data_IF_987311487812
#
_entry.id   IF_987311487812
#
_cell.length_a   1.000
_cell.length_b   1.000
_cell.length_c   1.000
_cell.angle_alpha   90.00
_cell.angle_beta   90.00
_cell.angle_gamma   90.00
#
_symmetry.space_group_name_H-M   'P 1'
#
loop_
_entity.id
_entity.type
_entity.pdbx_description
1 polymer ?
#
# COMPACT_ATOMS: atom_id res chain seq x y z
N UNK A 1 42.14 -33.08 -16.34
CA UNK A 1 41.24 -33.53 -16.65
C UNK A 1 39.83 -32.02 -16.38
N UNK A 2 39.07 -31.74 -17.40
CA UNK A 2 38.95 -30.62 -17.31
C UNK A 2 37.64 -30.53 -17.23
N UNK A 3 37.34 -28.96 -16.19
CA UNK A 3 35.80 -28.64 -16.40
C UNK A 3 35.25 -28.10 -17.25
N UNK A 4 33.89 -28.07 -17.43
CA UNK A 4 33.16 -27.62 -18.69
C UNK A 4 32.06 -26.92 -17.82
N UNK A 5 32.83 -25.51 -18.53
CA UNK A 5 31.65 -24.10 -18.03
C UNK A 5 30.18 -24.56 -19.66
N UNK A 6 29.51 -24.36 -19.39
CA UNK A 6 28.09 -23.75 -20.05
C UNK A 6 27.78 -22.10 -20.16
N UNK A 7 28.41 -21.45 -21.37
CA UNK A 7 27.86 -20.32 -21.39
C UNK A 7 26.92 -20.23 -22.35
N UNK A 8 24.99 -20.18 -22.35
CA UNK A 8 24.27 -20.05 -23.43
C UNK A 8 24.27 -18.40 -23.60
N UNK A 9 24.18 -17.98 -24.93
CA UNK A 9 23.98 -16.79 -25.76
C UNK A 9 22.75 -16.81 -26.67
N UNK A 10 21.79 -16.40 -26.29
CA UNK A 10 20.45 -16.50 -27.08
C UNK A 10 20.75 -15.18 -28.06
N UNK A 11 20.62 -14.95 -28.95
CA UNK A 11 20.13 -13.92 -30.13
C UNK A 11 18.95 -13.82 -30.14
N UNK A 12 18.27 -12.98 -30.09
CA UNK A 12 17.03 -12.88 -30.73
C UNK A 12 16.12 -12.12 -32.51
N UNK A 13 16.03 -12.99 -32.79
CA UNK A 13 15.58 -12.71 -34.75
C UNK A 13 14.46 -11.66 -34.68
N UNK A 14 14.65 -10.54 -35.82
CA UNK A 14 13.35 -9.63 -35.52
C UNK A 14 12.18 -10.54 -35.84
N UNK A 15 10.65 -10.18 -35.75
CA UNK A 15 9.44 -10.83 -36.45
C UNK A 15 8.59 -9.56 -37.19
N UNK A 16 8.35 -10.11 -38.19
CA UNK A 16 7.32 -9.28 -39.19
C UNK A 16 6.44 -8.38 -38.58
N UNK A 17 5.68 -7.32 -38.44
CA UNK A 17 4.23 -6.86 -38.14
C UNK A 17 3.15 -7.83 -38.87
N UNK A 18 2.30 -8.44 -37.52
CA UNK A 18 0.80 -8.68 -38.16
C UNK A 18 -0.27 -8.27 -38.18
N UNK A 19 -0.56 -8.17 -39.43
CA UNK A 19 -2.05 -7.83 -39.79
C UNK A 19 -3.12 -8.40 -39.42
N UNK A 20 -4.24 -8.04 -38.41
CA UNK A 20 -5.59 -8.16 -37.78
C UNK A 20 -7.15 -7.68 -38.94
N UNK A 21 -7.76 -8.41 -39.32
CA UNK A 21 -8.84 -7.85 -39.76
C UNK A 21 -10.00 -7.81 -38.97
N UNK A 22 -10.69 -6.80 -38.81
CA UNK A 22 -12.08 -6.21 -37.80
C UNK A 22 -13.20 -7.54 -38.25
N UNK A 23 -13.56 -7.97 -37.27
CA UNK A 23 -14.69 -9.24 -37.82
C UNK A 23 -16.27 -8.41 -36.85
N UNK A 24 -17.32 -8.69 -37.19
CA UNK A 24 -18.30 -8.14 -36.82
C UNK A 24 -18.43 -8.46 -35.18
N UNK A 25 -18.62 -7.28 -34.53
CA UNK A 25 -18.67 -7.10 -33.41
C UNK A 25 -17.10 -6.92 -32.29
N UNK A 26 -15.76 -6.87 -32.73
CA UNK A 26 -14.83 -6.48 -32.49
C UNK A 26 -14.87 -5.12 -32.59
N UNK A 27 -13.94 -4.76 -31.20
CA UNK A 27 -14.06 -3.45 -30.68
C UNK A 27 -12.13 -3.21 -30.86
N UNK A 28 -11.50 -2.09 -30.77
CA UNK A 28 -10.54 -1.41 -30.80
C UNK A 28 -10.05 -2.69 -28.99
N UNK A 29 -10.90 -2.60 -28.44
CA UNK A 29 -10.60 -3.51 -26.84
C UNK A 29 -10.16 -4.81 -27.02
N UNK A 30 -11.35 -5.56 -27.73
CA UNK A 30 -11.39 -6.94 -27.79
C UNK A 30 -10.42 -7.18 -28.58
N UNK A 31 -9.50 -6.70 -29.90
CA UNK A 31 -8.63 -6.86 -29.95
C UNK A 31 -7.20 -6.51 -30.14
N UNK A 32 -7.19 -5.69 -29.44
CA UNK A 32 -5.72 -5.28 -28.15
C UNK A 32 -5.48 -6.04 -27.67
N UNK A 33 -6.74 -6.36 -26.98
CA UNK A 33 -6.44 -7.78 -25.50
C UNK A 33 -6.27 -9.17 -26.10
N UNK A 34 -6.51 -9.21 -27.36
CA UNK A 34 -6.43 -10.35 -28.44
C UNK A 34 -5.12 -10.72 -28.77
N UNK A 35 -4.49 -9.49 -29.06
CA UNK A 35 -3.34 -9.20 -29.73
C UNK A 35 -1.93 -9.22 -28.71
N UNK A 36 -2.13 -9.07 -27.43
CA UNK A 36 -1.36 -8.60 -26.41
C UNK A 36 -1.02 -7.11 -26.31
N UNK A 37 -2.05 -6.16 -27.34
CA UNK A 37 -0.93 -4.29 -27.93
C UNK A 37 -2.16 -3.72 -26.69
N UNK A 38 -1.54 -2.63 -26.46
CA UNK A 38 -2.68 -1.34 -25.58
C UNK A 38 -3.45 -0.34 -27.33
N UNK A 39 -4.88 -0.26 -26.58
CA UNK A 39 -5.40 0.37 -27.33
C UNK A 39 -5.35 1.61 -27.93
N UNK A 40 -4.01 2.45 -27.35
CA UNK A 40 -3.47 3.28 -27.19
C UNK A 40 -2.27 2.89 -28.53
N UNK A 41 -1.15 2.64 -28.02
CA UNK A 41 -0.56 1.81 -28.96
C UNK A 41 -0.78 1.16 -30.51
N UNK A 42 -2.33 0.41 -30.74
CA UNK A 42 -2.78 -0.04 -31.49
C UNK A 42 -3.77 1.42 -32.27
N UNK A 43 -4.53 2.17 -31.80
CA UNK A 43 -4.40 3.66 -32.22
C UNK A 43 -3.53 3.79 -32.99
N UNK A 44 -2.58 4.68 -32.53
CA UNK A 44 -1.41 5.29 -32.81
C UNK A 44 -0.59 4.38 -33.97
N UNK A 45 -0.80 3.11 -34.08
CA UNK A 45 -0.35 2.42 -34.80
C UNK A 45 -0.68 2.61 -36.23
N UNK A 46 -1.97 2.56 -36.03
CA UNK A 46 -3.17 2.97 -37.48
C UNK A 46 -4.14 4.04 -37.32
N UNK A 47 -3.28 5.02 -37.25
CA UNK A 47 -3.39 6.38 -37.32
C UNK A 47 -5.01 7.30 -36.36
N UNK A 48 -5.78 6.14 -35.85
CA UNK A 48 -7.19 6.04 -35.07
C UNK A 48 -7.26 7.19 -34.04
N UNK A 49 -8.08 8.26 -34.42
CA UNK A 49 -8.38 9.43 -33.28
C UNK A 49 -9.63 9.08 -32.39
N UNK A 50 -10.35 8.01 -32.82
CA UNK A 50 -11.40 7.53 -31.57
C UNK A 50 -11.52 5.84 -31.23
N UNK A 51 -12.42 5.55 -31.19
CA UNK A 51 -13.14 3.98 -31.28
C UNK A 51 -13.15 3.13 -32.13
N UNK A 52 -14.11 4.12 -32.96
CA UNK A 52 -14.79 3.59 -34.51
C UNK A 52 -14.07 2.52 -35.00
N UNK A 53 -14.55 1.31 -35.03
CA UNK A 53 -13.80 0.29 -36.03
C UNK A 53 -14.68 0.10 -37.35
N UNK A 54 -14.63 -0.19 -38.69
CA UNK A 54 -15.51 -0.72 -39.88
C UNK A 54 -15.38 -2.16 -39.64
N UNK A 55 -16.40 -2.70 -39.89
CA UNK A 55 -16.40 -4.27 -39.81
C UNK A 55 -15.33 -4.16 -41.17
N UNK A 56 -14.46 -5.21 -41.26
CA UNK A 56 -13.48 -5.93 -42.39
C UNK A 56 -12.27 -5.20 -42.61
N UNK A 57 -11.95 -3.99 -41.65
CA UNK A 57 -11.28 -2.82 -41.59
C UNK A 57 -9.95 -3.52 -41.08
N UNK A 58 -8.53 -3.27 -41.89
CA UNK A 58 -7.53 -4.09 -41.53
C UNK A 58 -6.36 -3.02 -40.99
N UNK A 59 -5.98 -3.34 -39.86
CA UNK A 59 -5.12 -2.92 -38.62
C UNK A 59 -3.62 -3.91 -38.30
N UNK A 60 -3.06 -2.55 -38.56
CA UNK A 60 -1.23 -2.87 -38.15
C UNK A 60 -1.46 -3.34 -36.79
N UNK A 61 -1.04 -4.39 -36.57
CA UNK A 61 -0.79 -5.09 -35.27
C UNK A 61 0.70 -4.57 -34.84
N UNK A 62 1.26 -3.24 -33.73
CA UNK A 62 2.38 -3.01 -33.47
C UNK A 62 3.07 -3.97 -32.88
N UNK A 63 4.38 -4.78 -33.63
CA UNK A 63 5.21 -5.27 -32.84
C UNK A 63 6.23 -4.43 -32.16
N UNK A 64 5.71 -4.35 -30.95
CA UNK A 64 6.63 -4.11 -29.66
C UNK A 64 6.95 -5.16 -28.89
N UNK A 65 7.71 -4.78 -28.18
CA UNK A 65 8.44 -6.25 -26.95
C UNK A 65 7.46 -5.39 -25.46
N UNK A 66 6.55 -5.51 -25.43
CA UNK A 66 5.54 -5.39 -24.53
C UNK A 66 4.99 -6.54 -24.44
N UNK A 67 5.11 -8.32 -24.02
CA UNK A 67 4.56 -8.96 -23.70
C UNK A 67 3.28 -8.54 -22.82
N UNK A 68 2.04 -9.50 -23.46
CA UNK A 68 0.91 -9.48 -22.72
C UNK A 68 0.75 -9.60 -21.16
N UNK A 69 0.54 -8.30 -20.61
CA UNK A 69 0.28 -8.45 -19.17
C UNK A 69 -1.00 -8.62 -18.30
N UNK A 70 -0.87 -10.82 -19.42
CA UNK A 70 -1.63 -11.49 -19.23
C UNK A 70 -1.43 -12.92 -19.39
N UNK A 71 -0.05 -12.80 -18.29
CA UNK A 71 0.33 -13.91 -17.63
C UNK A 71 -0.26 -13.79 -15.87
N UNK A 72 -1.51 -13.80 -15.16
CA UNK A 72 -1.56 -13.90 -13.67
C UNK A 72 -0.45 -13.80 -13.21
N UNK A 73 -0.44 -12.64 -12.35
CA UNK A 73 0.37 -12.91 -10.91
C UNK A 73 1.69 -13.56 -10.68
N UNK A 74 2.34 -14.41 -11.94
CA UNK A 74 3.55 -15.47 -11.86
C UNK A 74 4.73 -14.94 -12.64
N UNK A 75 5.57 -14.65 -12.52
CA UNK A 75 7.00 -14.00 -12.72
C UNK A 75 7.16 -12.64 -12.40
N UNK A 76 6.93 -12.16 -11.25
CA UNK A 76 7.79 -10.85 -11.20
C UNK A 76 9.04 -11.27 -10.73
N UNK A 77 10.58 -10.88 -11.09
CA UNK A 77 11.53 -10.89 -9.81
C UNK A 77 11.59 -10.58 -8.76
N UNK A 78 11.50 -11.32 -7.78
CA UNK A 78 11.24 -11.01 -6.27
C UNK A 78 12.82 -9.83 -6.17
N UNK A 79 12.51 -9.13 -5.83
CA UNK A 79 13.66 -8.01 -5.39
C UNK A 79 14.31 -8.76 -4.00
N UNK A 80 15.66 -8.76 -3.71
CA UNK A 80 16.00 -8.87 -2.60
C UNK A 80 16.17 -8.34 -1.61
N UNK A 81 15.61 -8.87 -0.39
CA UNK A 81 15.58 -7.75 1.02
C UNK A 81 17.00 -7.30 0.99
N UNK A 82 18.45 -7.46 0.38
CA UNK A 82 19.49 -6.79 0.42
C UNK A 82 19.80 -5.48 -0.70
N UNK A 83 18.76 -5.74 -1.89
CA UNK A 83 18.30 -5.08 -2.63
C UNK A 83 17.43 -4.13 -2.22
N UNK A 84 16.66 -4.20 -1.17
CA UNK A 84 15.72 -3.02 -0.85
C UNK A 84 16.47 -1.87 0.00
N UNK A 85 17.32 -2.76 1.35
CA UNK A 85 18.28 -2.32 2.12
C UNK A 85 19.39 -1.24 1.84
N UNK A 86 19.79 -1.35 0.59
CA UNK A 86 20.90 -0.35 -0.36
C UNK A 86 20.01 0.95 -0.89
N UNK A 87 20.15 1.69 0.24
CA UNK A 87 20.03 3.52 0.30
C UNK A 87 19.91 4.02 -1.06
N UNK A 88 20.96 3.20 -2.01
CA UNK A 88 21.02 4.49 -3.04
C UNK A 88 20.41 4.29 -4.01
N UNK A 89 19.66 3.28 -4.11
CA UNK A 89 18.79 3.18 -5.50
C UNK A 89 17.21 3.69 -4.80
N UNK A 90 17.10 4.02 -3.72
CA UNK A 90 15.88 5.01 -3.86
C UNK A 90 16.43 6.36 -4.31
N UNK A 91 17.11 6.75 -4.07
CA UNK A 91 17.56 8.34 -5.12
C UNK A 91 17.09 8.58 -6.23
N UNK A 92 16.93 7.15 -7.21
CA UNK A 92 16.27 6.86 -8.84
C UNK A 92 14.89 7.23 -8.72
N UNK A 93 14.28 7.12 -7.54
CA UNK A 93 12.76 7.29 -7.60
C UNK A 93 12.12 8.20 -6.31
N UNK A 94 13.24 8.89 -5.79
CA UNK A 94 13.03 10.03 -4.64
C UNK A 94 13.53 11.15 -4.85
N UNK A 95 13.04 12.34 -5.16
CA UNK A 95 13.64 13.48 -5.19
C UNK A 95 13.65 13.99 -3.52
N UNK A 96 14.69 14.50 -3.09
CA UNK A 96 15.08 15.22 -1.49
C UNK A 96 15.02 16.32 -2.22
N UNK A 97 13.99 17.41 -1.10
CA UNK A 97 14.40 19.51 -1.27
C UNK A 97 15.11 19.49 0.00
N UNK A 98 16.26 19.95 -0.01
CA UNK A 98 16.61 20.53 1.32
C UNK A 98 15.80 22.17 1.57
N UNK A 99 15.46 21.79 2.79
CA UNK A 99 15.24 23.05 3.28
C UNK A 99 16.05 24.32 4.12
N UNK A 100 16.47 25.59 4.34
CA UNK A 100 17.06 26.23 5.06
C UNK A 100 16.20 26.35 6.26
N UNK A 101 16.55 26.96 7.32
CA UNK A 101 15.94 27.33 8.42
C UNK A 101 15.27 28.87 7.85
N UNK A 102 13.68 28.98 8.79
CA UNK A 102 13.05 29.76 7.89
C UNK A 102 12.54 30.80 9.44
N UNK A 103 12.65 32.06 9.12
CA UNK A 103 12.48 33.13 10.04
C UNK A 103 11.30 33.27 10.00
N UNK A 104 10.53 33.25 11.14
CA UNK A 104 8.60 33.28 11.19
C UNK A 104 8.42 34.95 10.82
N UNK A 105 7.48 34.87 10.01
CA UNK A 105 7.23 36.28 9.32
C UNK A 105 5.24 36.52 10.11
N UNK A 106 5.28 37.94 9.89
CA UNK A 106 3.94 37.89 10.70
C UNK A 106 2.94 37.22 9.96
N UNK A 107 1.97 36.97 10.59
CA UNK A 107 1.02 35.57 9.96
C UNK A 107 1.43 34.91 9.97
N UNK A 108 2.56 33.96 9.72
CA UNK A 108 2.78 32.97 9.81
C UNK A 108 2.39 31.85 10.94
N UNK A 109 2.46 30.93 11.03
CA UNK A 109 1.61 29.80 12.04
C UNK A 109 2.26 28.39 11.48
N UNK A 110 2.75 27.41 11.92
CA UNK A 110 3.17 25.72 11.70
C UNK A 110 2.40 25.32 10.80
N UNK A 111 1.06 25.19 10.62
CA UNK A 111 0.44 24.90 9.43
C UNK A 111 0.48 25.68 8.10
N UNK A 112 0.24 26.29 8.01
CA UNK A 112 0.68 27.18 6.98
C UNK A 112 2.11 26.86 6.82
N UNK A 113 2.97 27.11 6.79
CA UNK A 113 4.66 27.18 6.97
C UNK A 113 4.55 25.27 6.48
N UNK A 114 3.93 24.48 6.68
CA UNK A 114 3.76 23.01 6.46
C UNK A 114 3.39 22.96 5.09
N UNK A 115 2.50 23.54 4.83
CA UNK A 115 1.52 23.52 3.30
C UNK A 115 2.31 24.21 2.29
N UNK A 116 3.17 25.77 3.00
CA UNK A 116 4.29 26.24 2.20
C UNK A 116 5.52 25.87 1.68
N UNK A 117 5.85 24.52 2.52
CA UNK A 117 7.17 23.89 2.41
C UNK A 117 7.22 21.96 1.94
N UNK A 118 5.54 22.08 1.89
CA UNK A 118 5.19 20.87 1.44
C UNK A 118 5.69 19.62 2.08
N UNK A 119 5.26 19.63 3.10
CA UNK A 119 5.84 18.85 4.85
C UNK A 119 4.62 18.63 5.74
N UNK A 120 4.73 17.84 6.92
CA UNK A 120 3.90 17.57 7.88
C UNK A 120 4.13 18.71 8.89
N UNK A 121 2.81 19.30 9.41
CA UNK A 121 2.75 20.44 10.17
C UNK A 121 3.84 19.66 11.67
N UNK A 122 3.23 18.59 11.95
CA UNK A 122 3.78 17.51 12.77
C UNK A 122 5.38 17.85 13.24
N UNK A 123 5.88 17.34 11.92
CA UNK A 123 7.46 17.39 11.67
C UNK A 123 8.34 18.99 11.74
N UNK A 124 7.79 19.60 11.39
CA UNK A 124 8.32 21.17 11.42
C UNK A 124 7.94 21.13 13.31
N UNK A 125 6.85 21.07 13.98
CA UNK A 125 6.83 21.10 15.48
C UNK A 125 7.99 20.34 16.37
N UNK A 126 7.89 18.83 15.75
CA UNK A 126 8.23 18.28 16.19
C UNK A 126 10.15 18.26 16.18
N UNK A 127 10.54 18.32 15.03
CA UNK A 127 11.80 19.03 15.05
C UNK A 127 12.44 20.40 15.62
N UNK A 128 11.85 21.28 15.89
CA UNK A 128 12.07 22.31 16.84
C UNK A 128 11.88 21.98 18.12
N UNK A 129 11.41 20.93 18.93
CA UNK A 129 11.19 20.82 20.41
C UNK A 129 9.67 21.35 20.98
N UNK A 130 8.60 21.72 19.80
CA UNK A 130 7.46 22.36 19.91
C UNK A 130 6.10 21.18 19.87
N UNK A 131 5.26 21.43 20.54
CA UNK A 131 4.03 20.99 20.41
C UNK A 131 2.91 22.11 19.73
N UNK A 132 1.43 21.43 19.76
CA UNK A 132 0.64 21.81 19.56
C UNK A 132 0.77 23.64 20.22
N UNK A 133 0.95 23.63 21.77
CA UNK A 133 0.50 24.33 22.50
C UNK A 133 1.57 25.54 22.58
N UNK A 134 3.53 24.74 22.69
CA UNK A 134 4.32 26.24 22.67
C UNK A 134 4.58 26.68 20.94
N UNK A 135 3.71 25.78 20.25
CA UNK A 135 3.71 26.47 18.74
C UNK A 135 2.52 27.86 19.24
N UNK A 136 1.86 28.11 19.70
CA UNK A 136 1.06 29.25 20.06
C UNK A 136 2.15 30.33 20.39
N UNK A 137 3.38 30.06 21.31
CA UNK A 137 4.05 31.47 21.44
C UNK A 137 5.08 32.01 20.62
N UNK A 138 5.20 31.09 19.34
CA UNK A 138 5.97 31.42 18.33
C UNK A 138 5.60 32.92 17.74
N UNK A 139 6.84 33.77 17.52
CA UNK A 139 6.42 35.30 17.46
C UNK A 139 7.05 35.38 15.72
N UNK A 140 6.90 36.36 15.10
CA UNK A 140 7.79 37.20 13.85
C UNK A 140 9.14 37.41 14.68
N UNK A 141 10.32 36.61 13.45
CA UNK A 141 11.53 36.88 14.29
C UNK A 141 12.09 35.54 14.58
N UNK A 142 11.74 34.35 14.96
CA UNK A 142 11.58 33.46 15.68
C UNK A 142 12.51 32.31 14.40
N UNK A 143 13.09 31.77 14.64
CA UNK A 143 13.77 30.63 13.80
C UNK A 143 13.27 29.40 13.64
N UNK A 144 12.66 29.02 12.62
CA UNK A 144 12.14 27.43 12.55
C UNK A 144 13.68 26.52 11.69
N UNK A 145 13.78 25.71 11.91
CA UNK A 145 14.33 24.33 11.41
C UNK A 145 13.21 23.44 10.62
N UNK A 146 13.28 23.67 9.13
CA UNK A 146 12.52 23.08 8.22
C UNK A 146 13.10 21.58 7.61
N UNK A 147 11.69 20.61 8.05
CA UNK A 147 12.25 19.17 7.26
C UNK A 147 12.49 19.21 5.92
N UNK A 148 13.33 18.56 5.41
CA UNK A 148 13.46 17.96 4.04
C UNK A 148 11.91 17.70 3.32
N UNK A 149 11.47 18.11 2.53
CA UNK A 149 11.04 17.63 1.74
C UNK A 149 10.80 16.33 0.47
N UNK A 150 10.19 15.33 0.69
CA UNK A 150 10.25 13.94 -0.20
C UNK A 150 9.20 14.02 -1.47
N UNK A 151 9.67 13.96 -2.93
CA UNK A 151 8.82 13.57 -3.87
C UNK A 151 9.09 12.15 -4.52
N UNK A 152 8.24 11.44 -5.19
CA UNK A 152 8.28 10.27 -6.30
C UNK A 152 8.48 10.54 -7.34
N UNK A 153 9.75 10.01 -7.80
CA UNK A 153 9.92 10.71 -9.35
C UNK A 153 9.75 9.29 -10.20
N UNK A 154 9.59 8.95 -11.13
CA UNK A 154 9.93 7.82 -12.32
C UNK A 154 9.26 6.51 -11.37
N UNK A 155 8.27 6.68 -10.94
CA UNK A 155 7.48 5.43 -10.51
C UNK A 155 6.24 4.70 -11.78
N UNK A 156 7.02 3.79 -12.37
CA UNK A 156 5.86 3.47 -13.59
C UNK A 156 5.33 2.37 -12.93
N UNK A 157 5.76 1.75 -11.96
CA UNK A 157 4.93 -0.13 -11.63
C UNK A 157 4.91 0.22 -10.15
N UNK A 158 4.66 -0.98 -9.75
CA UNK A 158 4.15 -1.13 -8.38
C UNK A 158 5.91 -1.70 -7.24
N UNK A 159 6.69 -2.21 -8.71
CA UNK A 159 7.94 -2.65 -8.38
C UNK A 159 8.75 -1.19 -7.51
N UNK A 160 8.74 0.03 -9.41
CA UNK A 160 9.10 1.16 -8.76
C UNK A 160 9.00 1.95 -7.01
N UNK A 161 7.58 1.25 -7.01
CA UNK A 161 6.90 1.95 -5.97
C UNK A 161 7.78 1.30 -4.59
N UNK A 162 7.63 0.44 -4.60
CA UNK A 162 8.30 -0.59 -3.56
C UNK A 162 9.55 -0.35 -3.12
N UNK A 163 10.27 0.09 -4.33
CA UNK A 163 12.11 0.21 -4.02
C UNK A 163 11.76 1.95 -3.54
N UNK A 164 11.20 2.46 -4.09
CA UNK A 164 10.83 3.87 -3.73
C UNK A 164 10.82 3.88 -1.91
N UNK A 165 9.60 3.12 -1.85
CA UNK A 165 9.58 2.65 -0.09
C UNK A 165 10.52 1.93 0.48
N UNK A 166 11.49 1.23 0.04
CA UNK A 166 12.18 0.59 0.83
C UNK A 166 10.83 -1.01 1.21
N UNK A 167 10.26 -1.38 0.61
CA UNK A 167 9.22 -2.73 1.14
C UNK A 167 9.13 -3.45 0.14
N UNK A 168 8.50 -4.65 0.32
CA UNK A 168 8.22 -5.67 -0.48
C UNK A 168 7.18 -5.29 -1.25
N UNK A 169 7.58 -5.74 -3.02
CA UNK A 169 6.10 -5.53 -3.69
C UNK A 169 4.82 -6.43 -3.57
N UNK A 170 5.13 -7.65 -2.44
CA UNK A 170 4.00 -8.19 -2.08
C UNK A 170 3.05 -7.14 -1.05
N UNK A 171 4.11 -6.48 -0.56
CA UNK A 171 3.61 -5.43 0.57
C UNK A 171 2.33 -4.23 0.00
N UNK A 172 3.38 -3.77 -0.82
CA UNK A 172 2.49 -2.40 -1.87
C UNK A 172 1.16 -3.23 -3.03
N UNK A 173 1.25 -4.68 -3.36
CA UNK A 173 0.00 -5.25 -3.91
C UNK A 173 -0.84 -5.57 -2.60
N UNK A 174 -0.20 -5.84 -1.44
CA UNK A 174 -1.50 -5.74 -0.46
C UNK A 174 -1.99 -4.58 -0.56
N UNK A 175 -1.30 -3.52 0.12
CA UNK A 175 -1.84 -2.14 0.55
C UNK A 175 -2.97 -1.81 -0.55
N UNK A 176 -2.83 -1.71 -1.85
CA UNK A 176 -4.13 -2.02 -2.97
C UNK A 176 -5.09 -2.71 -3.31
N UNK A 177 -4.76 -3.70 -2.51
CA UNK A 177 -5.55 -4.79 -2.99
C UNK A 177 -6.96 -4.59 -1.32
N UNK A 178 -6.16 -4.10 -0.61
CA UNK A 178 -7.23 -3.46 0.44
C UNK A 178 -8.14 -2.70 0.10
N UNK A 179 -7.38 -1.50 -0.46
CA UNK A 179 -8.30 -0.70 -0.82
C UNK A 179 -9.41 -0.85 -2.32
N UNK A 180 -8.56 -1.38 -3.28
CA UNK A 180 -9.64 -2.04 -4.00
C UNK A 180 -10.83 -2.91 -4.08
N UNK A 181 -10.25 -3.76 -2.56
CA UNK A 181 -11.05 -4.65 -1.99
C UNK A 181 -12.58 -4.75 -1.29
N UNK A 182 -13.30 -3.58 -1.68
CA UNK A 182 -14.29 -2.72 -1.42
C UNK A 182 -15.39 -3.42 -2.09
N UNK A 183 -14.90 -3.95 -3.53
CA UNK A 183 -15.45 -5.37 -4.58
C UNK A 183 -14.98 -6.05 -5.60
N UNK A 184 -14.72 -7.03 -5.81
CA UNK A 184 -15.72 -8.11 -6.71
C UNK A 184 -14.51 -9.31 -6.45
N UNK A 185 -15.08 -10.62 -6.02
CA UNK A 185 -15.65 -11.48 -6.23
C UNK A 185 -15.01 -12.45 -7.46
N UNK A 186 -13.49 -12.78 -6.92
CA UNK A 186 -12.62 -13.47 -7.74
C UNK A 186 -12.67 -13.26 -9.35
N UNK A 187 -12.92 -11.97 -9.80
CA UNK A 187 -12.93 -11.35 -11.36
C UNK A 187 -11.11 -10.82 -11.26
N UNK A 188 -10.79 -11.42 -12.43
CA UNK A 188 -9.28 -10.52 -12.94
C UNK A 188 -9.39 -9.19 -13.15
N UNK A 189 -8.72 -8.47 -12.88
CA UNK A 189 -8.48 -6.62 -13.01
C UNK A 189 -8.97 -6.69 -14.08
N UNK A 190 -9.43 -5.28 -14.51
CA UNK A 190 -9.67 -4.68 -15.61
C UNK A 190 -9.16 -3.31 -15.50
N UNK A 191 -8.48 -2.53 -16.16
CA UNK A 191 -8.37 -1.14 -16.93
C UNK A 191 -9.10 0.05 -16.22
N UNK A 192 -9.56 -0.09 -15.19
CA UNK A 192 -10.25 1.23 -14.20
C UNK A 192 -9.60 0.92 -13.00
N UNK A 193 -8.77 0.39 -12.66
CA UNK A 193 -7.60 -0.12 -11.49
C UNK A 193 -7.13 0.06 -10.63
N UNK A 194 -6.98 1.96 -10.52
CA UNK A 194 -6.23 2.62 -9.69
C UNK A 194 -6.70 3.94 -9.77
N UNK A 195 -8.16 3.81 -9.41
CA UNK A 195 -9.13 5.33 -9.16
C UNK A 195 -8.72 6.05 -9.49
N UNK A 196 -8.34 6.22 -10.83
CA UNK A 196 -8.03 7.37 -11.45
C UNK A 196 -8.65 8.47 -11.55
N UNK A 197 -9.60 8.52 -10.66
CA UNK A 197 -11.01 9.43 -10.76
C UNK A 197 -11.22 9.73 -9.74
N UNK A 198 -11.85 10.57 -8.67
CA UNK A 198 -12.44 10.73 -7.35
C UNK A 198 -13.88 9.49 -7.27
N UNK A 199 -13.68 8.77 -6.10
CA UNK A 199 -14.51 7.92 -5.89
C UNK A 199 -15.22 8.11 -3.82
N UNK A 200 -15.96 8.11 -3.45
CA UNK A 200 -16.27 7.95 -2.47
C UNK A 200 -16.27 6.80 -1.54
N UNK A 201 -15.34 7.24 -0.10
CA UNK A 201 -14.68 6.18 0.56
C UNK A 201 -15.96 5.30 1.30
N UNK A 202 -15.75 4.39 2.42
CA UNK A 202 -16.37 3.79 3.44
C UNK A 202 -16.86 5.23 4.68
N UNK A 203 -16.31 6.23 5.11
CA UNK A 203 -16.14 7.25 5.93
C UNK A 203 -17.24 8.08 4.96
N UNK A 204 -17.23 8.62 3.64
CA UNK A 204 -18.02 9.39 3.17
C UNK A 204 -17.10 10.29 2.60
N UNK A 205 -15.64 10.54 2.57
CA UNK A 205 -14.74 11.34 1.92
C UNK A 205 -14.46 11.41 0.85
N UNK A 206 -14.18 12.48 0.04
CA UNK A 206 -13.98 12.67 -1.59
C UNK A 206 -12.82 11.84 -1.75
N UNK A 207 -12.27 10.93 -2.26
CA UNK A 207 -10.90 9.91 -2.34
C UNK A 207 -10.74 9.87 -3.45
N UNK A 208 -9.48 9.99 -3.95
CA UNK A 208 -8.47 9.31 -5.18
C UNK A 208 -7.27 8.21 -5.17
N UNK A 209 -6.94 7.73 -6.41
CA UNK A 209 -6.00 6.33 -6.42
C UNK A 209 -5.82 5.60 -5.09
N UNK A 210 -4.68 5.23 -4.35
CA UNK A 210 -5.14 4.54 -3.23
C UNK A 210 -4.93 5.04 -2.22
N UNK A 211 -6.18 5.13 -2.04
CA UNK A 211 -6.36 5.73 -0.28
C UNK A 211 -6.33 6.92 -0.34
N UNK A 212 -6.04 8.08 -1.22
CA UNK A 212 -5.89 9.82 -1.21
C UNK A 212 -6.70 10.22 -0.79
N UNK A 213 -7.45 11.05 0.08
CA UNK A 213 -8.71 11.86 0.46
C UNK A 213 -7.95 12.96 -0.20
N UNK A 214 -8.87 13.43 -1.27
CA UNK A 214 -8.21 14.72 -1.78
C UNK A 214 -8.82 16.24 -1.05
N UNK A 215 -7.48 16.96 -1.33
CA UNK A 215 -7.81 18.35 -0.85
C UNK A 215 -8.34 19.24 -1.59
N UNK A 216 -8.66 20.85 -1.01
CA UNK A 216 -8.83 21.84 -2.40
C UNK A 216 -7.72 22.19 -2.72
N UNK A 217 -7.98 22.17 -4.37
CA UNK A 217 -7.26 22.43 -5.83
C UNK A 217 -5.96 21.60 -5.88
N UNK A 218 -6.50 20.26 -5.55
CA UNK A 218 -5.30 18.74 -6.37
C UNK A 218 -6.36 18.68 -7.40
N UNK A 219 -5.66 17.76 -8.26
CA UNK A 219 -5.91 17.26 -9.73
C UNK A 219 -6.98 16.21 -9.16
N UNK A 220 -7.85 16.20 -9.82
CA UNK A 220 -8.65 15.28 -10.03
C UNK A 220 -8.94 14.15 -11.09
N UNK A 221 -8.05 14.70 -12.05
CA UNK A 221 -7.89 13.29 -12.87
C UNK A 221 -6.25 12.56 -12.90
N UNK A 222 -5.91 11.88 -12.65
CA UNK A 222 -4.57 11.18 -12.81
C UNK A 222 -4.19 10.13 -13.60
N UNK A 223 -3.31 9.80 -14.63
CA UNK A 223 -2.60 9.01 -15.23
C UNK A 223 -1.91 7.55 -13.90
N UNK A 224 -1.83 6.54 -14.68
CA UNK A 224 -1.77 5.32 -13.63
C UNK A 224 -0.27 6.14 -13.10
N UNK A 225 0.46 6.24 -13.37
CA UNK A 225 2.06 6.44 -12.84
C UNK A 225 1.67 8.19 -12.30
N UNK A 226 0.85 8.77 -12.20
CA UNK A 226 0.89 10.34 -11.02
C UNK A 226 -0.14 9.57 -10.26
N UNK A 227 -0.77 8.28 -9.95
CA UNK A 227 -1.40 6.97 -8.81
C UNK A 227 -0.35 7.17 -8.14
N UNK A 228 1.00 6.38 -8.93
CA UNK A 228 1.84 5.67 -8.19
C UNK A 228 2.46 6.82 -7.49
N UNK A 229 2.70 8.19 -8.28
CA UNK A 229 3.55 8.92 -7.88
C UNK A 229 3.03 9.44 -6.53
N UNK A 230 1.43 9.89 -6.44
CA UNK A 230 0.77 10.16 -5.12
C UNK A 230 0.69 9.07 -4.12
N UNK A 231 0.44 7.83 -4.10
CA UNK A 231 0.69 6.86 -3.27
C UNK A 231 1.97 6.98 -2.52
N UNK A 232 3.14 6.56 -3.40
CA UNK A 232 4.26 6.94 -2.86
C UNK A 232 4.91 8.46 -1.96
N UNK A 233 4.35 9.21 -2.50
CA UNK A 233 4.37 10.39 -1.70
C UNK A 233 3.10 10.48 -0.42
N UNK A 234 2.31 9.73 -0.61
CA UNK A 234 1.72 9.58 0.87
C UNK A 234 2.17 8.65 2.07
N UNK A 235 2.97 7.74 1.48
CA UNK A 235 3.87 6.89 1.81
C UNK A 235 5.31 7.26 2.63
N UNK A 236 5.60 8.58 1.65
CA UNK A 236 7.03 8.86 2.16
C UNK A 236 6.39 9.73 3.43
N UNK A 237 5.39 10.81 3.13
CA UNK A 237 4.82 11.19 4.73
C UNK A 237 4.50 10.53 5.47
N UNK A 238 4.05 9.82 5.21
CA UNK A 238 3.75 8.08 6.57
C UNK A 238 5.50 7.97 7.41
N UNK A 239 6.16 7.48 5.98
CA UNK A 239 7.68 7.15 7.04
C UNK A 239 8.14 8.17 7.21
N UNK A 240 8.11 9.50 6.68
CA UNK A 240 8.84 10.76 8.24
C UNK A 240 7.97 11.01 9.63
N UNK A 241 7.02 11.05 9.48
CA UNK A 241 6.13 10.93 10.57
C UNK A 241 6.70 9.29 11.70
N UNK A 242 6.91 8.73 11.08
CA UNK A 242 7.47 7.22 11.94
C UNK A 242 8.52 7.69 12.07
N UNK A 243 9.98 8.36 11.46
CA UNK A 243 10.89 8.87 11.69
C UNK A 243 10.76 9.59 13.05
N UNK A 244 9.97 10.64 13.03
CA UNK A 244 9.73 11.52 14.03
C UNK A 244 8.78 11.18 15.63
N UNK A 245 8.25 10.34 15.50
CA UNK A 245 8.11 9.23 16.54
C UNK A 245 8.81 8.34 17.23
N UNK A 246 9.56 7.94 16.18
CA UNK A 246 10.95 6.77 17.14
C UNK A 246 11.89 7.87 16.95
N UNK A 247 11.84 9.20 16.80
CA UNK A 247 13.24 10.19 17.68
C UNK A 247 14.32 10.63 16.84
N UNK A 248 13.79 10.23 15.33
CA UNK A 248 14.85 10.69 14.21
C UNK A 248 14.65 9.41 13.13
N UNK A 249 15.32 9.46 11.80
CA UNK A 249 15.68 8.62 11.20
C UNK A 249 16.34 7.42 10.82
N UNK A 250 17.74 7.68 11.87
CA UNK A 250 18.46 6.73 12.31
C UNK A 250 17.54 5.64 13.07
N UNK A 251 17.01 5.98 13.82
CA UNK A 251 16.24 4.75 14.49
C UNK A 251 15.36 4.27 13.93
N UNK A 252 14.76 4.87 12.50
CA UNK A 252 13.90 4.21 11.90
C UNK A 252 14.53 3.01 11.16
N UNK A 253 15.87 3.65 10.12
CA UNK A 253 16.52 2.74 9.42
C UNK A 253 17.13 1.56 10.36
N UNK A 254 17.33 1.81 11.48
CA UNK A 254 17.74 0.47 12.00
C UNK A 254 16.83 -1.25 12.31
N UNK A 255 15.69 -0.76 12.25
CA UNK A 255 14.17 -1.41 12.15
C UNK A 255 14.35 -2.40 11.00
N UNK A 256 14.26 -3.53 10.92
CA UNK A 256 14.08 -5.00 10.34
C UNK A 256 13.30 -4.77 8.99
N UNK A 257 13.36 -5.25 7.98
CA UNK A 257 12.11 -4.50 7.01
C UNK A 257 10.62 -4.40 6.93
N UNK A 258 10.38 -5.94 7.37
CA UNK A 258 9.37 -6.70 7.74
C UNK A 258 9.12 -5.74 8.99
N UNK A 259 9.53 -5.22 9.57
CA UNK A 259 8.89 -4.50 11.12
C UNK A 259 8.52 -2.90 10.36
N UNK A 260 9.19 -2.54 9.52
CA UNK A 260 8.96 -1.25 8.49
C UNK A 260 7.32 -1.35 8.01
N UNK A 261 7.37 -2.59 7.32
CA UNK A 261 6.34 -2.64 6.71
C UNK A 261 4.55 -3.37 7.44
N UNK A 262 5.35 -3.69 8.47
CA UNK A 262 4.18 -3.83 9.65
C UNK A 262 3.15 -2.54 10.30
N UNK A 263 4.80 -1.20 10.11
CA UNK A 263 4.53 -0.34 11.03
C UNK A 263 3.75 0.37 10.15
N UNK A 264 4.07 0.67 8.64
CA UNK A 264 3.79 1.14 7.89
C UNK A 264 2.13 0.68 7.73
N UNK A 265 1.79 -0.36 7.41
CA UNK A 265 0.22 -1.05 7.70
C UNK A 265 -0.19 -0.32 8.37
N UNK A 266 0.25 -0.57 9.93
CA UNK A 266 -0.60 -0.19 11.05
C UNK A 266 -1.28 1.24 10.87
N UNK A 267 0.06 2.49 10.29
CA UNK A 267 -0.64 3.44 10.17
C UNK A 267 -1.11 4.11 8.81
N UNK A 268 -1.16 3.41 8.08
CA UNK A 268 -2.08 4.22 6.66
C UNK A 268 -3.20 4.22 7.17
N UNK A 269 -4.24 4.07 7.58
CA UNK A 269 -5.81 4.04 7.68
C UNK A 269 -5.74 5.30 8.95
N UNK A 270 -5.01 5.01 9.97
CA UNK A 270 -4.98 5.25 11.50
C UNK A 270 -3.72 6.66 11.90
N UNK A 271 -3.00 6.45 11.27
CA UNK A 271 -2.03 8.12 11.41
C UNK A 271 -1.27 7.17 12.90
N UNK A 272 -0.81 7.76 13.14
CA UNK A 272 0.96 7.69 13.89
C UNK A 272 0.49 7.21 15.53
N UNK A 273 -0.73 7.59 15.95
CA UNK A 273 -1.43 7.70 17.12
C UNK A 273 -1.17 6.51 17.78
N UNK A 274 -2.01 5.63 16.66
CA UNK A 274 -1.88 4.11 17.34
C UNK A 274 -0.73 3.11 17.78
N UNK A 275 0.36 3.72 17.32
CA UNK A 275 1.75 3.18 17.62
C UNK A 275 1.79 4.57 19.26
N UNK A 276 1.64 5.03 19.27
CA UNK A 276 2.39 6.23 20.28
C UNK A 276 1.74 5.82 21.59
N UNK A 277 0.15 6.15 21.07
CA UNK A 277 -0.46 5.60 22.23
C UNK A 277 -0.87 4.26 22.94
N UNK A 278 -0.13 3.74 22.19
CA UNK A 278 0.50 1.59 22.54
C UNK A 278 1.47 1.97 23.78
N UNK A 279 1.46 2.04 24.97
CA UNK A 279 2.04 1.99 25.96
C UNK A 279 3.50 0.85 25.71
N UNK A 280 4.57 1.75 25.79
CA UNK A 280 5.61 0.63 25.56
C UNK A 280 6.09 0.56 24.18
N UNK A 281 5.32 0.14 23.09
CA UNK A 281 5.75 0.23 21.77
C UNK A 281 6.92 0.88 21.09
N UNK A 282 6.74 2.59 21.40
CA UNK A 282 7.76 3.07 20.81
C UNK A 282 9.14 2.86 21.36
N UNK A 283 9.11 2.62 22.80
CA UNK A 283 10.25 2.20 23.85
C UNK A 283 10.88 1.14 23.11
N UNK A 284 10.15 0.21 22.76
CA UNK A 284 10.49 -1.38 22.93
C UNK A 284 11.38 -1.55 21.08
N UNK A 285 10.75 -0.97 20.04
CA UNK A 285 11.19 -0.45 19.11
C UNK A 285 12.29 0.40 19.06
N UNK A 286 12.37 1.23 19.95
CA UNK A 286 14.16 2.04 19.81
C UNK A 286 14.87 1.20 20.62
N UNK A 287 14.36 0.43 21.18
CA UNK A 287 15.47 -0.61 22.13
C UNK A 287 15.76 -1.54 21.11
N UNK A 288 15.32 -2.23 20.02
CA UNK A 288 15.26 -3.20 19.09
C UNK A 288 15.05 -4.40 20.01
N UNK A 289 14.11 -4.27 20.76
CA UNK A 289 13.24 -5.24 21.53
C UNK A 289 12.09 -5.69 21.02
N UNK A 290 12.48 -6.90 19.43
CA UNK A 290 11.49 -6.43 18.79
C UNK A 290 10.44 -7.68 19.03
N UNK A 291 10.78 -8.94 19.22
CA UNK A 291 9.85 -9.77 20.36
C UNK A 291 8.72 -8.97 21.13
N UNK A 292 8.80 -8.13 22.14
CA UNK A 292 8.00 -7.44 22.84
C UNK A 292 7.37 -6.31 21.89
N UNK A 293 8.16 -5.57 21.36
CA UNK A 293 7.33 -4.70 20.02
C UNK A 293 6.22 -5.02 19.20
N UNK A 294 6.35 -6.87 18.91
CA UNK A 294 5.27 -7.71 17.75
C UNK A 294 4.25 -7.66 18.85
N UNK A 295 4.56 -8.30 20.27
CA UNK A 295 3.21 -8.51 21.04
C UNK A 295 2.58 -7.81 21.87
N UNK A 296 2.75 -6.34 20.98
CA UNK A 296 2.18 -5.01 21.49
C UNK A 296 1.44 -4.17 20.70
N UNK A 297 1.69 -4.96 19.45
CA UNK A 297 0.94 -4.47 18.09
C UNK A 297 -0.42 -5.18 17.88
N UNK A 298 -1.18 -5.00 19.21
CA UNK A 298 -3.02 -6.16 18.96
C UNK A 298 -3.91 -4.92 19.37
N UNK A 299 -3.42 -3.91 18.63
CA UNK A 299 -4.46 -2.77 19.10
C UNK A 299 -5.36 -2.48 18.01
N UNK A 300 -6.55 -2.92 18.02
CA UNK A 300 -7.76 -3.43 17.45
C UNK A 300 -9.16 -2.52 17.30
N UNK A 301 -8.70 -1.45 18.31
CA UNK A 301 -9.51 -0.42 18.35
C UNK A 301 -10.02 0.79 17.10
N UNK A 302 -10.89 1.20 16.84
CA UNK A 302 -11.34 2.31 15.94
C UNK A 302 -11.26 3.85 16.68
N UNK A 303 -11.20 4.65 16.73
CA UNK A 303 -10.61 6.02 17.19
C UNK A 303 -11.75 5.98 18.11
N UNK A 304 -13.18 5.46 17.76
CA UNK A 304 -14.76 5.82 18.75
C UNK A 304 -14.79 4.71 19.91
N UNK A 305 -13.14 3.64 20.16
CA UNK A 305 -12.99 2.73 21.07
C UNK A 305 -13.54 1.71 20.58
N UNK A 306 -14.20 1.70 19.86
CA UNK A 306 -14.99 -0.16 19.32
C UNK A 306 -13.83 -0.19 18.68
N UNK A 307 -14.31 -2.29 18.86
CA UNK A 307 -13.54 -3.41 18.90
C UNK A 307 -14.41 -3.73 17.20
N UNK A 308 -13.49 -4.52 16.29
CA UNK A 308 -14.08 -4.93 15.20
C UNK A 308 -13.15 -5.79 14.52
N UNK A 309 -14.18 -7.26 13.97
CA UNK A 309 -13.32 -8.26 13.95
C UNK A 309 -12.16 -8.08 12.65
N UNK A 310 -12.42 -7.17 11.75
CA UNK A 310 -11.97 -6.71 10.55
C UNK A 310 -10.40 -5.92 11.08
N UNK A 311 -10.47 -5.26 12.05
CA UNK A 311 -9.76 -4.84 12.57
C UNK A 311 -8.77 -5.80 13.70
N UNK A 312 -9.17 -6.81 13.98
CA UNK A 312 -8.15 -8.00 14.64
C UNK A 312 -7.36 -8.98 13.81
N UNK A 313 -8.41 -8.57 12.47
CA UNK A 313 -7.54 -9.19 11.53
C UNK A 313 -6.42 -8.87 10.71
N UNK A 314 -6.79 -7.30 10.64
CA UNK A 314 -5.15 -6.60 10.37
C UNK A 314 -4.33 -6.38 11.20
N UNK A 315 -4.43 -6.86 12.54
CA UNK A 315 -3.54 -6.60 13.52
C UNK A 315 -2.84 -8.65 13.38
N UNK A 316 -3.41 -9.18 12.58
CA UNK A 316 -3.00 -10.41 13.04
C UNK A 316 -2.10 -10.39 11.56
N UNK A 317 -2.24 -9.44 10.86
CA UNK A 317 -1.71 -9.98 9.50
C UNK A 317 -0.43 -9.31 9.88
N UNK A 318 -0.57 -7.58 10.85
CA UNK A 318 0.87 -7.12 10.89
C UNK A 318 1.66 -7.55 11.72
N UNK A 319 1.22 -7.98 12.62
CA UNK A 319 2.10 -9.08 13.35
C UNK A 319 3.12 -10.36 12.85
N UNK A 320 1.71 -11.21 11.52
CA UNK A 320 2.86 -11.79 10.83
C UNK A 320 3.79 -11.23 10.29
N UNK A 321 3.19 -10.27 9.24
CA UNK A 321 4.15 -9.22 8.66
C UNK A 321 5.69 -8.81 9.62
N UNK A 322 5.28 -8.70 10.96
CA UNK A 322 6.64 -8.13 11.33
C UNK A 322 7.23 -9.51 11.76
N UNK A 323 6.57 -10.77 11.67
CA UNK A 323 7.13 -11.90 12.42
C UNK A 323 8.34 -12.55 11.41
N UNK A 324 7.83 -12.24 10.16
CA UNK A 324 9.37 -12.83 9.00
C UNK A 324 10.47 -12.46 9.26
N UNK A 325 10.96 -11.13 9.94
CA UNK A 325 12.05 -10.73 10.72
C UNK A 325 12.61 -12.42 11.17
N UNK A 326 11.57 -13.38 11.58
CA UNK A 326 12.75 -14.61 12.35
C UNK A 326 12.53 -15.62 11.23
N UNK A 327 12.80 -15.36 9.89
CA UNK A 327 12.84 -16.41 9.36
C UNK A 327 12.52 -17.65 9.11
N UNK A 328 10.46 -17.39 9.25
CA UNK A 328 9.33 -18.77 9.57
C UNK A 328 9.74 -19.17 10.85
N UNK A 329 10.36 -18.84 11.97
CA UNK A 329 10.61 -19.52 13.26
C UNK A 329 10.59 -18.12 14.10
N UNK A 330 9.16 -17.69 14.57
CA UNK A 330 9.15 -16.57 15.15
C UNK A 330 9.02 -17.50 16.80
N UNK A 331 9.46 -16.69 17.71
CA UNK A 331 9.00 -16.64 19.05
C UNK A 331 7.70 -17.16 20.03
N UNK A 332 7.50 -18.26 20.36
CA UNK A 332 6.28 -18.87 20.80
C UNK A 332 5.22 -17.56 21.74
N UNK A 333 6.02 -16.73 22.06
CA UNK A 333 4.99 -15.57 22.65
C UNK A 333 4.13 -14.67 21.35
N UNK A 334 4.88 -14.57 20.27
CA UNK A 334 4.22 -14.04 19.21
C UNK A 334 3.65 -14.85 18.72
N UNK A 335 3.47 -16.32 18.76
CA UNK A 335 2.70 -17.09 18.21
C UNK A 335 1.50 -17.13 18.62
N UNK A 336 1.74 -16.94 20.02
CA UNK A 336 0.44 -17.24 21.22
C UNK A 336 -0.27 -15.66 20.78
N UNK A 337 0.59 -14.75 20.53
CA UNK A 337 -0.16 -13.27 20.69
C UNK A 337 -1.21 -13.37 19.41
N UNK A 338 -0.58 -13.97 18.29
CA UNK A 338 -1.22 -14.02 16.72
C UNK A 338 -2.75 -15.11 17.19
N UNK A 339 -2.37 -15.87 18.01
CA UNK A 339 -3.90 -16.69 18.51
C UNK A 339 -4.89 -15.84 19.08
N UNK A 340 -4.17 -15.05 20.59
CA UNK A 340 -5.15 -14.29 21.07
C UNK A 340 -5.67 -13.35 20.25
N UNK A 341 -5.33 -12.87 19.16
CA UNK A 341 -5.99 -11.71 18.32
C UNK A 341 -6.65 -12.40 17.80
N UNK A 342 -6.49 -13.72 17.19
CA UNK A 342 -7.43 -14.26 16.23
C UNK A 342 -8.63 -14.69 16.99
N UNK A 343 -8.44 -14.95 18.21
CA UNK A 343 -9.88 -15.75 19.09
C UNK A 343 -10.57 -14.40 19.19
N UNK A 344 -9.95 -13.49 19.36
CA UNK A 344 -11.10 -12.24 20.19
C UNK A 344 -11.56 -11.74 18.63
N UNK A 345 -10.66 -12.01 18.05
CA UNK A 345 -11.58 -11.81 16.39
C UNK A 345 -12.68 -11.83 16.15
N UNK A 346 -12.40 -13.82 15.99
CA UNK A 346 -13.47 -14.76 15.75
C UNK A 346 -15.05 -14.31 17.01
N UNK A 347 -14.50 -14.00 18.37
CA UNK A 347 -15.85 -13.79 19.41
C UNK A 347 -16.23 -12.11 18.95
N UNK A 348 -15.26 -11.03 18.40
CA UNK A 348 -16.08 -9.98 17.67
C UNK A 348 -16.76 -10.46 16.57
N UNK A 349 -16.53 -11.16 15.79
CA UNK A 349 -16.96 -11.86 14.14
C UNK A 349 -18.26 -12.19 14.88
N UNK A 350 -18.29 -13.19 15.76
CA UNK A 350 -19.67 -13.61 16.20
C UNK A 350 -20.88 -12.49 16.31
N UNK A 351 -20.43 -11.77 17.39
CA UNK A 351 -21.44 -10.41 17.59
C UNK A 351 -21.82 -9.76 16.13
N UNK A 352 -20.69 -9.43 15.15
CA UNK A 352 -21.18 -8.74 13.68
C UNK A 352 -22.14 -9.54 12.99
N UNK A 353 -21.76 -10.83 13.22
CA UNK A 353 -22.57 -11.52 12.40
C UNK A 353 -24.22 -12.00 12.79
N UNK A 354 -24.36 -11.65 13.94
CA UNK A 354 -25.46 -11.86 14.84
C UNK A 354 -26.43 -10.78 14.69
N UNK A 355 -25.46 -9.46 14.56
CA UNK A 355 -26.03 -7.89 14.23
C UNK A 355 -26.55 -8.14 12.84
N UNK A 356 -25.56 -8.70 11.74
CA UNK A 356 -26.31 -8.50 10.55
C UNK A 356 -26.85 -9.34 10.13
N UNK A 357 -27.30 -10.79 10.78
CA UNK A 357 -28.35 -11.68 10.44
C UNK A 357 -29.92 -11.10 10.81
N UNK A 358 -29.70 -10.16 12.08
CA UNK A 358 -31.00 -9.70 12.44
C UNK A 358 -31.38 -8.83 11.27
N UNK A 359 -30.61 -7.91 10.26
CA UNK A 359 -31.29 -6.60 9.28
C UNK A 359 -31.68 -7.70 7.76
N UNK A 360 -31.26 -9.11 7.43
CA UNK A 360 -31.44 -9.74 6.58
C UNK A 360 -32.95 -10.34 6.77
N UNK A 361 -33.59 -10.10 5.27
CA UNK A 361 -34.82 -10.36 5.04
C UNK A 361 -35.31 -11.70 4.45
N UNK A 362 -35.55 -13.00 5.58
CA UNK A 362 -36.09 -14.18 4.72
C UNK A 362 -34.50 -14.88 4.97
N UNK A 363 -33.68 -14.99 5.81
CA UNK A 363 -32.04 -15.25 4.99
C UNK A 363 -32.09 -16.95 4.87
N UNK A 364 -33.25 -17.64 4.66
CA UNK A 364 -33.00 -19.09 4.37
C UNK A 364 -32.18 -20.32 5.09
N UNK A 365 -31.02 -19.80 6.20
CA UNK A 365 -30.82 -20.29 6.89
C UNK A 365 -30.59 -19.57 8.07
N UNK A 366 -29.69 -20.49 8.98
CA UNK A 366 -29.98 -20.09 10.45
C UNK A 366 -28.86 -19.04 10.79
N UNK A 367 -28.90 -18.54 11.86
CA UNK A 367 -28.09 -17.51 12.22
C UNK A 367 -26.56 -18.29 12.24
N UNK A 368 -26.60 -19.96 13.31
CA UNK A 368 -25.37 -20.27 12.98
C UNK A 368 -25.24 -20.70 11.86
N UNK A 369 -25.91 -21.19 11.07
CA UNK A 369 -25.03 -21.34 9.65
C UNK A 369 -24.41 -19.61 8.78
N UNK A 370 -25.00 -18.75 8.97
CA UNK A 370 -24.54 -17.50 8.60
C UNK A 370 -23.50 -17.47 9.24
N UNK A 371 -22.98 -17.12 10.52
CA UNK A 371 -22.33 -17.27 11.16
C UNK A 371 -20.89 -17.97 10.85
N UNK A 372 -20.78 -18.99 10.58
CA UNK A 372 -20.02 -20.46 10.03
C UNK A 372 -19.79 -20.32 8.85
N UNK A 373 -20.45 -19.44 7.65
CA UNK A 373 -20.03 -19.05 6.55
C UNK A 373 -18.93 -17.74 6.36
N UNK A 374 -19.57 -16.85 7.61
CA UNK A 374 -18.48 -15.50 8.05
C UNK A 374 -17.30 -16.28 8.17
N UNK A 375 -16.80 -17.37 9.37
CA UNK A 375 -15.99 -17.75 9.86
C UNK A 375 -14.95 -18.12 9.30
N UNK A 376 -15.96 -19.09 8.12
CA UNK A 376 -14.93 -20.17 6.73
C UNK A 376 -14.00 -18.72 6.04
N UNK A 377 -14.39 -17.66 5.55
CA UNK A 377 -13.61 -17.02 5.22
C UNK A 377 -12.54 -16.10 6.09
N UNK A 378 -13.04 -16.10 7.46
CA UNK A 378 -12.04 -15.66 8.25
C UNK A 378 -10.81 -15.97 8.54
N UNK A 379 -11.81 -17.58 8.76
CA UNK A 379 -10.49 -18.72 8.61
C UNK A 379 -8.98 -18.56 8.03
N UNK A 380 -9.63 -18.72 6.56
CA UNK A 380 -9.13 -18.79 5.03
C UNK A 380 -7.83 -17.44 5.61
N UNK A 381 -8.35 -16.71 5.62
CA UNK A 381 -7.14 -15.09 5.13
C UNK A 381 -6.50 -15.46 6.87
N UNK A 382 -6.87 -15.89 7.76
CA UNK A 382 -6.19 -15.65 9.09
C UNK A 382 -5.36 -16.93 9.53
N UNK A 383 -5.93 -18.11 8.44
CA UNK A 383 -3.95 -18.75 8.26
C UNK A 383 -3.49 -18.81 7.33
N UNK A 384 -3.61 -17.97 6.38
CA UNK A 384 -2.80 -17.51 5.04
C UNK A 384 -1.59 -16.26 5.31
N UNK A 385 -2.33 -15.10 6.61
CA UNK A 385 -1.80 -14.75 7.27
C UNK A 385 -0.46 -14.96 8.18
N UNK A 386 -0.93 -15.86 9.06
CA UNK A 386 0.03 -16.54 10.37
C UNK A 386 0.70 -17.78 9.36
N UNK A 387 0.54 -18.18 8.37
CA UNK A 387 1.30 -19.33 8.14
C UNK A 387 1.28 -20.64 8.32
N UNK A 388 -0.16 -20.90 9.12
CA UNK A 388 -0.53 -21.88 9.60
C UNK A 388 -0.30 -21.94 11.03
N UNK A 389 0.55 -20.95 11.66
CA UNK A 389 1.17 -20.86 13.22
C UNK A 389 0.18 -20.58 13.70
N UNK A 390 -1.24 -20.49 13.30
CA UNK A 390 -2.41 -20.52 14.22
C UNK A 390 -3.66 -21.60 14.33
N UNK A 391 -4.37 -22.09 15.26
CA UNK A 391 -5.09 -22.85 15.64
C UNK A 391 -6.49 -22.61 15.24
N UNK A 392 -7.27 -22.29 14.16
CA UNK A 392 -8.13 -21.85 13.73
C UNK A 392 -9.72 -22.68 14.60
N UNK A 393 -10.58 -21.99 15.02
CA UNK A 393 -11.83 -22.42 15.46
C UNK A 393 -13.09 -23.09 14.27
N UNK A 394 -13.36 -24.38 14.80
CA UNK A 394 -13.89 -25.12 13.50
C UNK A 394 -15.86 -25.06 13.90
N UNK A 395 -15.76 -25.06 15.43
CA UNK A 395 -17.38 -24.76 15.82
C UNK A 395 -17.12 -23.91 16.70
#
# INVERSE_FOLDING_TARGET
MTEINFNFNIAASPQQPKGHKVKAGETLYSIAKSMGVSVEDLKKANGLKGNTLSIGQILTIPSGTNEPETRGFSMMPSISDEELEKNNLRNKYIKTVKHSDYTIKKGDYPAKLAEQFDVEERNILMLNGLNGETAKTLQPGDVLKIPDSRHAKNINNLNDAAKAMGVSPEFIKRLKALEDGNKNNGKPYGVNEFHNTPYIDEAGNETIGIGHVLKKGEKKYLSNKEVLELFVNDMLKMEENLWTVLGGRKNYEKLPQSIKEALIDMTFNKGTSIIEDTKGLVWTLKQGKYEAAINLMTNNKTQKGKELSGLSKRRLFDISTAAKMYKGKPPQSVINTQQKVYNRGVALLRIEAANDYKKLKNPGISQQQYFLNQLAGYNKEALEFSEGKIKPISK
#
